data_IF_448165732022
#
_entry.id   IF_448165732022
#
_cell.length_a   1.000
_cell.length_b   1.000
_cell.length_c   1.000
_cell.angle_alpha   90.00
_cell.angle_beta   90.00
_cell.angle_gamma   90.00
#
_symmetry.space_group_name_H-M   'P 1'
#
loop_
_entity.id
_entity.type
_entity.pdbx_description
1 polymer ?
#
# COMPACT_ATOMS: atom_id res chain seq x y z
N UNK A 1 -37.39 -16.94 2.32
CA UNK A 1 -38.00 -16.47 1.75
C UNK A 1 -37.63 -15.06 1.14
N UNK A 2 -36.81 -14.44 0.41
CA UNK A 2 -35.98 -12.97 0.43
C UNK A 2 -37.49 -12.37 -0.26
N UNK A 3 -38.02 -11.48 0.05
CA UNK A 3 -38.64 -10.33 0.02
C UNK A 3 -38.18 -9.28 -0.59
N UNK A 4 -39.44 -9.13 -1.56
CA UNK A 4 -38.92 -8.28 -2.50
C UNK A 4 -39.94 -6.31 -2.23
N UNK A 5 -39.00 -5.52 -1.88
CA UNK A 5 -39.75 -4.22 -1.61
C UNK A 5 -40.17 -3.34 -3.14
N UNK A 6 -41.24 -2.89 -2.96
CA UNK A 6 -41.29 -1.59 -3.99
C UNK A 6 -41.60 -0.12 -3.66
N UNK A 7 -40.78 -0.24 -2.32
CA UNK A 7 -41.28 0.90 -1.69
C UNK A 7 -40.15 2.12 -1.80
N UNK A 8 -39.40 2.12 -2.80
CA UNK A 8 -38.61 3.01 -3.03
C UNK A 8 -39.38 4.22 -2.79
N UNK A 9 -38.49 5.56 -1.94
CA UNK A 9 -39.21 6.36 -1.79
C UNK A 9 -38.40 7.84 -2.33
N UNK A 10 -37.25 7.70 -2.38
CA UNK A 10 -36.30 8.44 -2.49
C UNK A 10 -35.42 8.22 -3.25
N UNK A 11 -34.48 8.86 -4.83
CA UNK A 11 -33.59 8.73 -4.80
C UNK A 11 -32.43 10.17 -5.13
N UNK A 12 -31.47 9.88 -4.52
CA UNK A 12 -30.57 11.17 -4.37
C UNK A 12 -29.03 11.18 -4.35
N UNK A 13 -28.19 11.21 -5.88
CA UNK A 13 -27.31 10.72 -6.16
C UNK A 13 -26.89 8.99 -5.94
N UNK A 14 -26.26 8.82 -5.23
CA UNK A 14 -25.55 7.21 -5.07
C UNK A 14 -26.24 6.65 -3.89
N UNK A 15 -27.58 7.96 -3.39
CA UNK A 15 -28.25 7.10 -2.01
C UNK A 15 -29.80 6.78 -2.67
N UNK A 16 -30.78 6.13 -2.02
CA UNK A 16 -31.62 5.69 -2.20
C UNK A 16 -32.56 4.83 -0.91
N UNK A 17 -33.60 5.45 -0.50
CA UNK A 17 -34.41 5.39 0.53
C UNK A 17 -35.29 4.34 0.29
N UNK A 18 -35.98 3.27 0.90
CA UNK A 18 -36.32 2.08 0.92
C UNK A 18 -37.18 2.19 2.02
N UNK A 19 -38.36 2.06 1.73
CA UNK A 19 -40.15 2.32 3.09
C UNK A 19 -40.21 0.80 3.56
N UNK A 20 -40.60 0.77 4.84
CA UNK A 20 -41.34 -0.27 5.10
C UNK A 20 -40.95 -1.71 5.33
N UNK A 21 -39.78 -2.09 5.47
CA UNK A 21 -38.55 -3.20 5.12
C UNK A 21 -38.47 -3.72 6.89
N UNK A 22 -38.46 -4.95 6.47
CA UNK A 22 -38.37 -5.62 7.63
C UNK A 22 -36.95 -6.50 7.99
N UNK A 23 -36.10 -6.33 8.93
CA UNK A 23 -35.35 -7.50 8.85
C UNK A 23 -34.01 -7.19 8.08
N UNK A 24 -33.96 -6.06 7.85
CA UNK A 24 -32.65 -5.83 6.98
C UNK A 24 -31.55 -5.62 8.06
N UNK A 25 -30.32 -5.61 7.46
CA UNK A 25 -28.92 -5.53 8.36
C UNK A 25 -27.97 -4.83 7.80
N UNK A 26 -27.34 -4.07 8.48
CA UNK A 26 -26.20 -2.65 8.45
C UNK A 26 -25.26 -3.84 7.31
N UNK A 27 -24.84 -2.92 6.33
CA UNK A 27 -23.85 -3.39 5.58
C UNK A 27 -24.14 -4.55 4.69
N UNK A 28 -25.41 -4.85 4.85
CA UNK A 28 -26.27 -5.91 3.86
C UNK A 28 -26.04 -5.67 2.58
N UNK A 29 -26.03 -6.43 1.54
CA UNK A 29 -26.48 -5.89 0.26
C UNK A 29 -27.60 -6.42 -0.19
N UNK A 30 -28.11 -5.40 -1.10
CA UNK A 30 -29.33 -5.30 -1.84
C UNK A 30 -28.81 -5.93 -3.49
N UNK A 31 -30.27 -6.01 -3.70
CA UNK A 31 -30.59 -6.06 -5.42
C UNK A 31 -31.44 -5.18 -5.89
N UNK A 32 -31.34 -4.03 -6.57
CA UNK A 32 -32.26 -3.57 -7.34
C UNK A 32 -32.81 -3.91 -8.69
N UNK A 33 -33.49 -4.66 -9.26
CA UNK A 33 -35.04 -4.28 -9.97
C UNK A 33 -35.08 -3.43 -11.05
N UNK A 34 -34.85 -3.52 -11.75
CA UNK A 34 -35.48 -2.18 -13.06
C UNK A 34 -36.45 -2.37 -14.00
N UNK A 35 -37.32 -1.30 -14.21
CA UNK A 35 -38.30 -2.26 -14.98
C UNK A 35 -38.03 -2.79 -16.76
N UNK A 36 -36.67 -2.25 -17.05
CA UNK A 36 -36.15 -2.72 -18.20
C UNK A 36 -35.39 -4.71 -17.83
N UNK A 37 -35.23 -4.84 -17.17
CA UNK A 37 -35.02 -6.40 -16.27
C UNK A 37 -33.30 -6.39 -15.66
N UNK A 38 -32.90 -5.20 -15.98
CA UNK A 38 -31.57 -4.43 -15.29
C UNK A 38 -31.75 -5.10 -14.01
N UNK A 39 -30.22 -5.50 -13.54
CA UNK A 39 -30.20 -5.76 -12.27
C UNK A 39 -28.95 -4.86 -11.49
N UNK A 40 -29.48 -3.88 -10.79
CA UNK A 40 -28.22 -3.44 -9.79
C UNK A 40 -27.97 -3.25 -8.55
N UNK A 41 -26.39 -3.38 -8.03
CA UNK A 41 -26.44 -3.39 -6.57
C UNK A 41 -26.24 -2.37 -5.52
N UNK A 42 -26.99 -2.48 -4.51
CA UNK A 42 -26.98 -1.39 -3.20
C UNK A 42 -26.44 -1.94 -2.08
N UNK A 43 -26.41 -1.32 -0.93
CA UNK A 43 -25.28 -1.78 0.37
C UNK A 43 -26.58 -0.77 1.29
N UNK A 44 -27.01 -1.56 2.22
CA UNK A 44 -27.51 -0.62 3.87
C UNK A 44 -26.53 0.06 4.14
N UNK A 45 -26.72 1.06 4.66
CA UNK A 45 -25.70 2.06 4.98
C UNK A 45 -26.70 2.15 6.58
N UNK A 46 -27.95 3.02 6.90
CA UNK A 46 -28.68 3.14 7.78
C UNK A 46 -29.87 2.43 7.75
N UNK A 47 -30.80 2.00 9.10
CA UNK A 47 -31.50 1.57 9.48
C UNK A 47 -32.22 2.64 10.10
N UNK A 48 -33.53 3.16 10.18
CA UNK A 48 -34.24 3.69 10.94
C UNK A 48 -35.97 3.25 10.83
N UNK A 49 -35.86 2.63 12.09
CA UNK A 49 -37.18 1.98 12.53
C UNK A 49 -37.38 0.61 11.05
N UNK A 50 -38.68 1.13 9.87
CA UNK A 50 -38.57 0.31 8.78
C UNK A 50 -38.11 1.12 7.52
N UNK A 51 -37.62 1.67 7.46
CA UNK A 51 -36.80 2.83 6.80
C UNK A 51 -35.35 2.59 6.42
N UNK A 52 -35.23 2.34 5.40
CA UNK A 52 -33.84 1.88 5.12
C UNK A 52 -33.08 2.57 4.01
N UNK A 53 -32.07 3.26 4.86
CA UNK A 53 -31.03 3.98 3.71
C UNK A 53 -29.92 3.03 2.53
N UNK A 54 -30.07 2.85 1.31
CA UNK A 54 -28.77 2.43 1.00
C UNK A 54 -28.14 3.34 -0.13
N UNK A 55 -26.91 2.18 -0.25
CA UNK A 55 -25.79 2.93 -1.21
C UNK A 55 -25.98 2.31 -2.49
N UNK A 56 -25.72 2.89 -3.82
CA UNK A 56 -26.11 2.42 -5.16
C UNK A 56 -24.60 2.14 -5.30
N UNK A 57 -24.23 1.15 -6.14
CA UNK A 57 -22.93 1.03 -6.18
C UNK A 57 -22.63 1.30 -8.17
N UNK A 58 -23.88 1.63 -8.42
CA UNK A 58 -24.03 1.71 -10.25
C UNK A 58 -25.01 3.51 -10.18
N UNK A 59 -24.79 4.01 -11.44
CA UNK A 59 -25.62 5.36 -11.68
C UNK A 59 -27.49 4.74 -10.86
N UNK A 60 -27.63 5.99 -10.87
CA UNK A 60 -29.25 6.11 -10.16
C UNK A 60 -29.93 6.46 -11.33
N UNK A 61 -29.59 6.64 -12.85
CA UNK A 61 -30.35 6.40 -13.92
C UNK A 61 -31.70 5.04 -14.39
N UNK A 62 -32.16 5.75 -14.43
CA UNK A 62 -33.66 4.34 -14.71
C UNK A 62 -34.07 3.90 -13.91
N UNK A 63 -33.94 4.30 -12.30
CA UNK A 63 -34.40 3.72 -11.09
C UNK A 63 -35.87 4.24 -11.22
N UNK A 64 -36.97 4.10 -11.31
CA UNK A 64 -38.09 4.13 -11.23
C UNK A 64 -38.80 4.00 -9.91
N UNK A 65 -39.57 5.14 -8.88
CA UNK A 65 -39.92 4.46 -7.74
C UNK A 65 -41.33 3.82 -7.61
N UNK A 66 -42.13 3.83 -8.69
CA UNK A 66 -43.22 2.92 -8.62
C UNK A 66 -42.71 1.45 -9.12
N UNK A 67 -41.92 1.43 -10.24
CA UNK A 67 -41.63 0.16 -11.02
C UNK A 67 -40.42 -0.64 -10.55
N UNK A 68 -39.44 -0.12 -9.97
CA UNK A 68 -38.04 -0.48 -9.41
C UNK A 68 -38.70 -1.37 -8.04
N UNK A 69 -37.82 -2.45 -7.74
CA UNK A 69 -38.13 -2.93 -6.58
C UNK A 69 -36.62 -3.42 -6.02
N UNK A 70 -36.63 -3.54 -4.83
CA UNK A 70 -35.63 -3.87 -4.01
C UNK A 70 -35.53 -5.00 -3.39
N UNK A 71 -34.73 -5.74 -3.23
CA UNK A 71 -34.59 -7.52 -2.60
C UNK A 71 -32.94 -7.29 -2.00
N UNK A 72 -33.11 -7.71 -0.22
CA UNK A 72 -31.77 -8.06 0.45
C UNK A 72 -31.57 -9.14 0.28
N UNK A 73 -30.09 -9.57 0.49
CA UNK A 73 -29.78 -10.91 0.33
C UNK A 73 -29.30 -11.37 1.46
N UNK A 74 -29.50 -10.74 2.52
CA UNK A 74 -29.29 -11.57 4.07
C UNK A 74 -27.61 -11.66 4.46
N UNK A 75 -26.82 -11.06 3.30
CA UNK A 75 -25.14 -10.39 3.46
C UNK A 75 -24.99 -10.34 3.01
N UNK A 76 -23.31 -9.97 3.45
CA UNK A 76 -22.69 -8.94 3.44
C UNK A 76 -22.12 -8.68 1.81
N UNK A 77 -20.85 -7.84 1.76
CA UNK A 77 -20.32 -7.84 0.69
C UNK A 77 -19.09 -9.27 1.13
N UNK A 78 -19.12 -10.18 -0.20
CA UNK A 78 -18.27 -11.20 0.05
C UNK A 78 -17.37 -11.53 -1.42
N UNK A 79 -15.99 -12.02 -0.94
CA UNK A 79 -15.28 -11.66 -2.16
C UNK A 79 -15.10 -13.89 -1.82
N UNK A 80 -15.28 -14.06 -3.07
CA UNK A 80 -14.92 -15.95 -3.34
C UNK A 80 -13.77 -16.44 -3.74
N UNK A 81 -12.94 -17.06 -2.64
CA UNK A 81 -11.52 -17.24 -2.52
C UNK A 81 -11.69 -18.79 -2.94
N UNK A 82 -10.15 -18.92 -3.80
CA UNK A 82 -9.76 -20.37 -4.24
C UNK A 82 -8.14 -20.11 -4.41
N UNK A 83 -7.51 -21.22 -4.51
CA UNK A 83 -5.92 -21.15 -4.76
C UNK A 83 -5.93 -20.37 -6.28
N UNK A 84 -6.79 -20.15 -7.16
CA UNK A 84 -6.87 -20.08 -8.23
C UNK A 84 -7.25 -18.74 -8.49
N UNK A 85 -7.41 -17.91 -7.76
CA UNK A 85 -6.68 -16.41 -7.55
C UNK A 85 -5.79 -15.82 -8.04
N UNK A 86 -4.99 -16.93 -7.70
CA UNK A 86 -3.54 -15.77 -7.94
C UNK A 86 -3.12 -16.34 -9.87
N UNK A 87 -2.53 -15.14 -10.14
CA UNK A 87 -2.69 -15.05 -11.37
C UNK A 87 -3.62 -14.42 -12.45
N UNK A 88 -4.36 -13.92 -11.60
CA UNK A 88 -5.86 -13.47 -11.86
C UNK A 88 -5.94 -11.62 -11.45
N UNK A 89 -6.98 -11.10 -12.64
CA UNK A 89 -7.09 -9.46 -12.74
C UNK A 89 -8.65 -9.27 -12.22
N UNK A 90 -8.96 -9.00 -11.01
CA UNK A 90 -10.04 -8.71 -10.80
C UNK A 90 -10.62 -7.40 -10.94
N UNK A 91 -12.12 -7.02 -10.73
CA UNK A 91 -12.13 -5.40 -10.79
C UNK A 91 -12.54 -5.16 -9.55
N UNK A 92 -12.79 -3.70 -8.60
CA UNK A 92 -13.15 -3.01 -7.40
C UNK A 92 -14.09 -3.97 -6.51
N UNK A 93 -14.66 -5.38 -7.44
CA UNK A 93 -15.89 -5.83 -6.52
C UNK A 93 -15.47 -7.11 -6.62
N UNK A 94 -14.15 -7.66 -6.99
CA UNK A 94 -13.58 -8.73 -6.83
C UNK A 94 -14.44 -10.01 -8.19
N UNK A 95 -14.84 -9.26 -9.01
CA UNK A 95 -15.33 -9.81 -10.52
C UNK A 95 -13.93 -9.98 -11.40
N UNK A 96 -13.79 -11.07 -12.16
CA UNK A 96 -12.83 -11.33 -12.98
C UNK A 96 -13.05 -10.20 -14.00
N UNK A 97 -11.69 -9.30 -14.40
CA UNK A 97 -11.31 -8.45 -15.28
C UNK A 97 -10.49 -8.81 -16.62
N UNK A 98 -10.25 -9.78 -16.29
CA UNK A 98 -9.04 -10.42 -17.35
C UNK A 98 -9.52 -11.41 -18.66
N UNK A 99 -10.77 -11.16 -18.12
CA UNK A 99 -11.91 -12.28 -19.59
C UNK A 99 -11.53 -13.95 -19.22
N UNK A 100 -10.83 -14.43 -17.71
CA UNK A 100 -11.07 -15.64 -17.38
C UNK A 100 -12.38 -15.87 -16.61
N UNK A 101 -12.67 -17.18 -16.41
CA UNK A 101 -14.01 -17.79 -15.81
C UNK A 101 -13.76 -17.42 -14.27
N UNK A 102 -15.56 -17.36 -14.43
CA UNK A 102 -15.43 -16.89 -12.46
C UNK A 102 -14.84 -17.95 -11.69
N UNK A 103 -14.01 -17.74 -10.66
CA UNK A 103 -13.56 -18.15 -9.46
C UNK A 103 -14.74 -19.38 -9.47
N UNK A 104 -14.26 -20.56 -8.98
CA UNK A 104 -14.81 -21.54 -8.19
C UNK A 104 -14.46 -21.93 -7.12
N UNK A 105 -15.43 -20.80 -5.88
CA UNK A 105 -15.15 -21.04 -4.77
C UNK A 105 -14.54 -22.28 -3.53
N UNK A 106 -13.71 -22.34 -3.06
CA UNK A 106 -13.27 -23.20 -1.95
C UNK A 106 -14.03 -22.27 -0.71
N UNK A 107 -14.33 -20.95 -0.89
CA UNK A 107 -14.73 -20.27 0.11
C UNK A 107 -15.27 -18.80 0.05
N UNK A 108 -16.74 -18.20 0.81
CA UNK A 108 -16.86 -16.94 0.54
C UNK A 108 -16.61 -16.15 2.18
N UNK A 109 -16.01 -15.08 1.69
CA UNK A 109 -15.42 -14.47 2.90
C UNK A 109 -15.83 -12.86 3.01
N UNK A 110 -16.48 -12.32 4.05
CA UNK A 110 -16.59 -11.38 3.90
C UNK A 110 -15.86 -10.47 3.84
N UNK A 111 -15.73 -9.07 3.53
CA UNK A 111 -14.51 -8.50 2.88
C UNK A 111 -14.30 -7.21 4.37
N UNK A 112 -15.46 -6.82 5.08
CA UNK A 112 -15.01 -6.15 6.19
C UNK A 112 -13.76 -6.85 7.03
N UNK A 113 -13.76 -7.74 7.01
CA UNK A 113 -12.78 -8.66 7.99
C UNK A 113 -13.05 -7.95 9.13
N UNK A 114 -11.80 -8.51 10.35
CA UNK A 114 -11.44 -7.83 11.41
C UNK A 114 -10.10 -7.93 11.45
N UNK A 115 -9.28 -6.29 12.72
CA UNK A 115 -8.04 -6.14 12.74
C UNK A 115 -7.85 -7.30 13.68
N UNK A 116 -6.55 -7.70 13.15
CA UNK A 116 -5.80 -8.57 14.15
C UNK A 116 -5.45 -8.15 15.27
N UNK A 117 -6.59 -9.39 16.15
CA UNK A 117 -5.94 -9.24 17.66
C UNK A 117 -4.49 -9.19 18.31
N UNK A 118 -4.51 -7.92 19.00
CA UNK A 118 -3.12 -7.97 19.26
C UNK A 118 -2.31 -8.97 20.09
N UNK A 119 -3.26 -9.71 20.68
CA UNK A 119 -2.53 -10.53 21.89
C UNK A 119 -2.53 -11.70 20.69
N UNK A 120 -2.98 -11.94 19.43
CA UNK A 120 -2.62 -13.02 18.73
C UNK A 120 -1.08 -12.79 17.67
N UNK A 121 -0.98 -11.24 17.66
CA UNK A 121 0.38 -11.05 16.59
C UNK A 121 1.65 -11.29 17.25
N UNK A 122 2.39 -12.12 16.09
CA UNK A 122 3.77 -12.20 16.49
C UNK A 122 4.04 -11.16 16.23
N UNK A 123 5.63 -10.93 16.66
CA UNK A 123 6.89 -10.00 16.64
C UNK A 123 7.50 -10.05 15.01
N UNK A 124 7.42 -9.11 13.56
CA UNK A 124 7.97 -9.12 13.00
C UNK A 124 9.07 -8.91 13.06
N UNK A 125 10.29 -9.91 12.41
CA UNK A 125 11.33 -9.78 12.85
C UNK A 125 12.47 -10.43 11.45
N UNK A 126 11.86 -10.88 10.60
CA UNK A 126 12.48 -10.92 9.11
C UNK A 126 12.37 -10.12 7.87
N UNK A 127 13.42 -10.29 7.03
CA UNK A 127 13.63 -9.44 6.28
C UNK A 127 13.51 -9.79 4.93
N UNK A 128 12.52 -8.63 4.31
CA UNK A 128 12.00 -8.71 3.11
C UNK A 128 12.82 -7.86 2.20
N UNK A 129 13.27 -8.50 0.61
CA UNK A 129 13.89 -8.22 0.04
C UNK A 129 12.99 -7.17 -1.19
N UNK A 130 13.13 -5.85 -1.51
CA UNK A 130 12.63 -5.27 -2.31
C UNK A 130 12.86 -4.91 -3.89
N UNK A 131 14.63 -5.30 -3.63
CA UNK A 131 15.32 -4.81 -4.56
C UNK A 131 15.82 -3.66 -4.94
N UNK A 132 15.13 -2.42 -4.15
CA UNK A 132 15.41 -1.12 -3.95
C UNK A 132 16.29 -0.64 -2.90
N UNK A 133 17.29 -0.79 -2.91
CA UNK A 133 18.68 0.14 -2.43
C UNK A 133 18.45 0.85 -0.96
N UNK A 134 17.75 2.15 -1.33
CA UNK A 134 17.62 3.28 -0.16
C UNK A 134 16.39 2.30 0.69
N UNK A 135 15.44 1.51 0.20
CA UNK A 135 14.72 0.55 0.94
C UNK A 135 15.06 -0.60 1.61
N UNK A 136 15.82 -1.38 0.92
CA UNK A 136 16.10 -2.74 1.79
C UNK A 136 18.01 -2.61 2.57
N UNK A 137 18.70 -1.64 2.37
CA UNK A 137 19.75 -0.90 3.15
C UNK A 137 19.52 -0.35 4.18
N UNK A 138 18.69 0.85 4.29
CA UNK A 138 18.72 2.32 5.00
C UNK A 138 16.89 1.96 5.65
N UNK A 139 16.25 1.64 5.32
CA UNK A 139 14.53 1.83 5.56
C UNK A 139 14.10 0.34 5.73
N UNK A 140 14.56 -1.13 5.97
CA UNK A 140 14.58 -2.32 5.82
C UNK A 140 13.16 -2.30 6.05
N UNK A 141 12.51 -3.08 4.93
CA UNK A 141 10.95 -3.95 5.44
C UNK A 141 11.18 -5.34 5.60
N UNK A 142 10.25 -5.32 6.88
CA UNK A 142 10.18 -6.51 7.76
C UNK A 142 9.12 -7.20 7.70
N UNK A 143 9.11 -8.64 7.36
CA UNK A 143 7.94 -9.77 7.86
C UNK A 143 6.60 -9.16 8.17
N UNK A 144 5.71 -8.36 7.84
CA UNK A 144 4.47 -8.60 8.78
C UNK A 144 4.16 -6.99 9.29
N UNK A 145 5.12 -6.23 8.76
CA UNK A 145 5.31 -4.87 8.91
C UNK A 145 4.24 -4.08 7.61
N UNK A 146 4.02 -2.83 8.32
CA UNK A 146 3.07 -2.24 7.54
C UNK A 146 4.06 -0.57 7.26
N UNK A 147 4.59 -0.10 6.17
CA UNK A 147 5.36 0.63 5.22
C UNK A 147 4.81 1.07 4.63
N UNK A 148 4.48 3.00 4.87
CA UNK A 148 3.85 3.42 3.61
C UNK A 148 4.45 4.18 2.90
N UNK A 149 4.18 4.13 1.40
CA UNK A 149 5.20 4.99 0.83
C UNK A 149 4.27 6.87 0.86
N UNK A 150 4.73 7.74 1.07
CA UNK A 150 4.34 8.98 0.52
C UNK A 150 4.84 9.56 -0.45
N UNK A 151 3.87 9.84 -1.20
CA UNK A 151 4.31 10.63 -2.67
C UNK A 151 3.62 11.79 -2.94
N UNK A 152 4.00 12.83 -3.98
CA UNK A 152 3.32 13.71 -4.62
C UNK A 152 2.76 13.50 -6.04
N UNK A 153 1.80 14.02 -6.17
CA UNK A 153 1.11 14.25 -7.60
C UNK A 153 2.56 14.36 -8.63
N UNK A 154 2.46 14.22 -9.35
CA UNK A 154 3.47 13.65 -10.78
C UNK A 154 4.90 12.81 -10.30
N UNK A 155 4.92 12.15 -9.16
CA UNK A 155 6.24 11.24 -9.02
C UNK A 155 5.87 10.09 -9.26
N UNK A 156 6.59 9.18 -9.51
CA UNK A 156 7.01 7.64 -10.11
C UNK A 156 6.36 6.60 -9.01
N UNK A 157 5.62 6.81 -8.10
CA UNK A 157 5.44 6.04 -7.30
C UNK A 157 4.09 4.66 -7.51
N UNK A 158 3.44 4.89 -8.62
CA UNK A 158 3.30 3.63 -9.64
C UNK A 158 4.55 3.07 -10.28
N UNK A 159 5.30 3.52 -10.95
CA UNK A 159 6.92 2.91 -11.22
C UNK A 159 7.59 2.12 -9.98
N UNK A 160 8.01 2.38 -8.81
CA UNK A 160 8.36 1.94 -7.39
C UNK A 160 7.47 1.00 -7.08
N UNK A 161 5.79 0.96 -6.93
CA UNK A 161 5.00 0.19 -6.57
C UNK A 161 5.36 -1.23 -7.39
N UNK A 162 5.23 -1.15 -9.00
CA UNK A 162 5.17 -1.90 -9.71
C UNK A 162 6.82 -2.71 -9.82
N UNK A 163 8.13 -1.71 -9.31
CA UNK A 163 8.99 -2.13 -9.23
C UNK A 163 9.20 -3.16 -7.87
N UNK A 164 8.97 -3.12 -6.88
CA UNK A 164 8.27 -3.74 -5.61
C UNK A 164 8.09 -5.00 -5.61
N UNK A 165 6.71 -5.08 -6.76
CA UNK A 165 5.67 -6.27 -6.55
C UNK A 165 6.32 -6.90 -7.55
N UNK A 166 7.16 -7.18 -8.86
CA UNK A 166 7.91 -7.99 -9.52
C UNK A 166 9.36 -8.69 -8.46
N UNK A 167 10.11 -7.53 -8.01
CA UNK A 167 10.89 -8.14 -7.22
C UNK A 167 11.21 -8.53 -5.95
N UNK A 168 10.35 -8.04 -4.85
CA UNK A 168 9.85 -8.45 -3.47
C UNK A 168 9.60 -9.64 -3.35
N UNK A 169 10.73 -10.30 -2.36
CA UNK A 169 11.31 -11.39 -2.02
C UNK A 169 11.45 -11.69 -0.58
N UNK A 170 10.91 -13.20 0.25
CA UNK A 170 11.99 -13.52 1.03
C UNK A 170 13.50 -14.44 1.00
N UNK A 171 14.07 -13.95 2.21
CA UNK A 171 15.96 -14.97 1.80
C UNK A 171 15.65 -16.08 2.60
N UNK A 172 14.81 -17.13 2.04
CA UNK A 172 14.77 -18.17 2.76
C UNK A 172 15.60 -19.94 2.18
N UNK A 173 15.68 -19.40 1.04
CA UNK A 173 16.68 -20.55 -0.13
C UNK A 173 15.27 -20.61 -1.13
N UNK A 174 14.07 -20.24 -1.02
CA UNK A 174 12.83 -20.61 -1.73
C UNK A 174 11.72 -21.19 -1.16
N UNK A 175 12.27 -21.90 0.01
CA UNK A 175 11.36 -22.67 0.80
C UNK A 175 10.00 -22.40 0.79
N UNK A 176 9.93 -20.79 0.77
CA UNK A 176 8.71 -19.95 1.48
C UNK A 176 7.74 -19.70 0.37
N UNK A 177 6.36 -19.95 0.63
CA UNK A 177 5.87 -19.48 -1.01
C UNK A 177 5.19 -18.03 -0.87
N UNK A 178 5.57 -16.93 -1.77
CA UNK A 178 5.37 -16.15 -1.50
C UNK A 178 4.85 -15.61 -2.86
N UNK A 179 3.44 -14.73 -2.44
CA UNK A 179 2.88 -14.09 -2.92
C UNK A 179 2.28 -12.33 -3.22
N UNK A 180 2.03 -11.41 -3.69
CA UNK A 180 1.69 -10.26 -4.36
C UNK A 180 0.01 -9.72 -4.34
N UNK A 181 -0.65 -9.15 -3.00
CA UNK A 181 -1.68 -8.68 -3.44
C UNK A 181 -1.32 -7.14 -4.24
N UNK A 182 -2.20 -6.69 -5.25
CA UNK A 182 -2.07 -5.72 -5.53
C UNK A 182 -3.51 -5.02 -5.62
N UNK A 183 -3.65 -3.90 -4.92
CA UNK A 183 -4.64 -3.41 -5.33
C UNK A 183 -4.41 -1.87 -6.15
N UNK A 184 -5.35 -1.33 -7.31
CA UNK A 184 -4.81 -0.25 -7.84
C UNK A 184 -6.58 0.49 -7.65
N UNK A 185 -6.59 1.90 -7.00
CA UNK A 185 -8.07 2.33 -6.32
C UNK A 185 -7.65 3.33 -7.41
N UNK A 186 -8.71 3.42 -7.81
CA UNK A 186 -9.14 5.09 -8.45
C UNK A 186 -8.06 5.83 -9.41
N UNK A 187 -7.33 4.34 -10.36
CA UNK A 187 -6.52 4.96 -11.31
C UNK A 187 -6.47 5.19 -12.16
N UNK A 188 -6.08 5.51 -13.27
CA UNK A 188 -6.44 6.31 -14.55
C UNK A 188 -6.48 4.91 -15.49
N UNK A 189 -6.57 4.79 -16.88
CA UNK A 189 -6.90 3.33 -17.68
C UNK A 189 -5.58 3.57 -17.80
N UNK A 190 -4.85 4.04 -18.63
CA UNK A 190 -3.34 4.00 -18.36
C UNK A 190 -2.26 3.46 -17.48
N UNK A 191 -2.57 4.04 -16.55
CA UNK A 191 -2.26 3.08 -15.24
C UNK A 191 -2.00 1.78 -15.26
N UNK A 192 -3.42 1.44 -15.42
CA UNK A 192 -4.55 0.14 -15.26
C UNK A 192 -3.52 -0.87 -15.72
N UNK A 193 -3.53 -0.47 -17.46
CA UNK A 193 -2.96 -0.80 -18.60
C UNK A 193 -1.33 -1.15 -18.11
N UNK A 194 -0.88 0.07 -17.87
CA UNK A 194 0.78 -0.07 -17.63
C UNK A 194 0.73 -1.19 -16.16
N UNK A 195 0.40 -1.43 -15.15
CA UNK A 195 0.14 -2.06 -14.06
C UNK A 195 0.08 -3.80 -14.96
N UNK A 196 -0.73 -4.33 -15.79
CA UNK A 196 -1.37 -5.41 -16.16
C UNK A 196 -0.31 -5.86 -17.22
N UNK A 197 0.20 -4.89 -18.27
CA UNK A 197 1.05 -5.04 -19.16
C UNK A 197 2.67 -5.39 -18.62
N UNK A 198 2.78 -4.98 -17.44
CA UNK A 198 4.35 -4.49 -17.18
C UNK A 198 4.59 -5.93 -16.09
N UNK A 199 3.23 -6.06 -15.69
CA UNK A 199 3.64 -7.88 -14.77
C UNK A 199 3.35 -9.32 -15.46
N UNK A 200 2.32 -8.86 -16.41
CA UNK A 200 2.61 -10.00 -17.43
C UNK A 200 3.80 -9.94 -18.59
N UNK A 201 4.92 -9.26 -18.72
CA UNK A 201 5.63 -9.12 -19.32
C UNK A 201 7.02 -9.66 -18.48
N UNK A 202 6.78 -9.14 -17.41
CA UNK A 202 8.15 -10.01 -16.28
C UNK A 202 7.40 -11.46 -15.59
N UNK A 203 6.35 -11.73 -15.64
CA UNK A 203 6.42 -13.17 -15.49
C UNK A 203 5.71 -12.85 -13.46
N UNK A 204 5.55 -11.43 -13.59
CA UNK A 204 5.10 -11.29 -12.35
C UNK A 204 3.81 -11.58 -11.74
N UNK A 205 2.71 -12.02 -12.71
CA UNK A 205 1.47 -12.03 -12.83
C UNK A 205 1.19 -13.21 -12.01
N UNK A 206 2.18 -14.08 -12.29
CA UNK A 206 1.77 -15.73 -11.88
C UNK A 206 1.90 -16.07 -10.33
N UNK A 207 1.92 -14.92 -9.44
CA UNK A 207 2.51 -14.90 -8.00
C UNK A 207 1.66 -13.75 -7.53
N UNK A 208 0.99 -12.85 -8.61
CA UNK A 208 0.24 -11.89 -7.85
C UNK A 208 -1.32 -12.33 -8.10
N UNK A 209 -2.27 -11.68 -7.36
CA UNK A 209 -3.75 -10.99 -7.29
C UNK A 209 -4.18 -9.48 -7.61
N UNK A 210 -4.16 -9.32 -8.66
CA UNK A 210 -4.79 -8.10 -8.69
C UNK A 210 -6.43 -7.93 -8.26
N UNK A 211 -6.47 -6.56 -7.71
CA UNK A 211 -7.58 -5.82 -7.91
C UNK A 211 -7.67 -4.49 -8.40
N UNK A 212 -8.51 -4.17 -9.46
CA UNK A 212 -8.09 -2.48 -10.57
C UNK A 212 -9.31 -2.36 -10.31
N UNK A 213 -9.53 -0.41 -9.67
CA UNK A 213 -10.72 0.37 -9.53
C UNK A 213 -10.16 1.20 -10.65
N UNK A 214 -10.61 1.68 -11.16
CA UNK A 214 -11.02 2.93 -12.09
C UNK A 214 -11.12 4.00 -11.94
N UNK A 215 -10.60 5.40 -12.56
CA UNK A 215 -11.03 6.77 -11.97
C UNK A 215 -12.61 6.66 -11.60
N UNK A 216 -13.34 6.34 -13.25
CA UNK A 216 -14.74 6.39 -13.44
C UNK A 216 -15.67 5.31 -13.21
N UNK A 217 -14.61 4.66 -11.99
CA UNK A 217 -16.04 3.65 -11.24
C UNK A 217 -16.24 4.14 -10.09
N UNK A 218 -17.40 3.70 -9.39
CA UNK A 218 -18.37 4.50 -8.67
C UNK A 218 -17.58 4.64 -7.31
N UNK A 219 -17.82 4.97 -6.50
CA UNK A 219 -17.01 5.57 -5.51
C UNK A 219 -16.85 4.45 -3.93
N UNK A 220 -18.37 3.73 -4.49
CA UNK A 220 -18.78 2.66 -3.57
C UNK A 220 -17.77 1.21 -3.58
N UNK A 221 -17.39 1.02 -5.23
CA UNK A 221 -16.45 -0.02 -5.58
C UNK A 221 -15.12 0.27 -5.13
N UNK A 222 -14.93 1.52 -5.18
CA UNK A 222 -13.57 1.87 -4.66
C UNK A 222 -13.08 1.61 -3.17
N UNK A 223 -14.28 1.88 -2.14
CA UNK A 223 -13.85 1.32 -0.79
C UNK A 223 -14.10 0.07 -0.68
N UNK A 224 -14.37 -0.83 -1.65
CA UNK A 224 -14.46 -2.25 -1.12
C UNK A 224 -13.07 -2.71 -1.60
N UNK A 225 -12.22 -1.74 -2.79
CA UNK A 225 -11.41 -2.40 -3.09
C UNK A 225 -9.92 -2.93 -2.29
N UNK A 226 -9.86 -2.16 -1.19
CA UNK A 226 -9.04 -2.26 -0.42
C UNK A 226 -9.38 -3.64 0.72
N UNK A 227 -10.03 -3.78 0.64
CA UNK A 227 -11.27 -4.84 1.77
C UNK A 227 -11.21 -5.61 0.50
N UNK A 228 -11.06 -6.14 -0.42
CA UNK A 228 -11.15 -6.96 -1.46
C UNK A 228 -9.68 -7.66 -1.39
N UNK A 229 -8.92 -6.70 -1.81
CA UNK A 229 -7.17 -7.32 -1.32
C UNK A 229 -6.71 -8.18 0.13
N UNK A 230 -7.42 -6.98 0.90
CA UNK A 230 -6.68 -7.73 2.10
C UNK A 230 -7.22 -9.27 2.54
N UNK A 231 -8.64 -9.14 2.33
CA UNK A 231 -9.43 -10.41 2.45
C UNK A 231 -8.58 -11.43 1.55
N UNK A 232 -8.58 -11.32 0.32
CA UNK A 232 -7.72 -12.20 -0.35
C UNK A 232 -6.28 -12.91 0.59
N UNK A 233 -5.68 -11.55 0.77
CA UNK A 233 -4.93 -11.29 1.67
C UNK A 233 -4.79 -12.56 2.75
N UNK A 234 -5.56 -12.32 3.55
CA UNK A 234 -6.44 -13.18 4.51
C UNK A 234 -6.08 -14.38 4.06
N UNK A 235 -6.53 -15.12 3.18
CA UNK A 235 -6.66 -15.98 2.79
C UNK A 235 -5.55 -16.81 2.07
N UNK A 236 -5.09 -16.33 1.31
CA UNK A 236 -3.60 -16.84 1.15
C UNK A 236 -2.56 -16.86 2.02
N UNK A 237 -2.58 -16.08 2.91
CA UNK A 237 -1.77 -16.22 4.54
C UNK A 237 -2.39 -16.86 5.57
N UNK A 238 -3.68 -17.31 5.64
CA UNK A 238 -3.74 -17.99 7.17
C UNK A 238 -4.66 -18.97 6.67
N UNK A 239 -4.84 -19.12 5.68
CA UNK A 239 -5.61 -20.33 4.84
C UNK A 239 -4.71 -21.35 3.95
N UNK A 240 -3.75 -20.79 3.34
CA UNK A 240 -2.41 -21.89 2.39
C UNK A 240 -1.67 -21.24 3.24
N UNK A 241 -1.09 -20.47 4.32
CA UNK A 241 0.55 -20.32 4.89
C UNK A 241 1.18 -19.39 3.92
N UNK A 242 0.80 -18.68 2.98
CA UNK A 242 2.22 -17.72 2.05
C UNK A 242 2.37 -16.85 2.73
N UNK A 243 3.67 -16.32 2.49
CA UNK A 243 4.03 -14.84 2.85
C UNK A 243 3.66 -13.88 1.65
N UNK A 244 2.53 -13.12 2.34
CA UNK A 244 1.84 -12.13 1.18
C UNK A 244 2.43 -10.60 1.36
N UNK A 245 3.09 -10.10 0.53
CA UNK A 245 2.49 -9.28 0.25
C UNK A 245 2.11 -7.80 -0.09
N UNK A 246 1.13 -7.07 0.44
CA UNK A 246 -0.23 -6.27 -0.07
C UNK A 246 -0.54 -5.27 -0.22
N UNK A 247 0.17 -4.57 -1.76
CA UNK A 247 0.23 -3.08 -1.71
C UNK A 247 -0.89 -2.23 -2.05
N UNK A 248 -1.27 -1.51 -1.48
CA UNK A 248 -2.61 -0.29 -1.99
C UNK A 248 -2.26 0.45 -2.45
N UNK A 249 -2.72 1.05 -3.53
CA UNK A 249 -2.29 2.45 -4.41
C UNK A 249 -3.71 2.72 -5.21
N UNK A 250 -3.85 4.12 -4.54
CA UNK A 250 -3.69 5.58 -3.96
C UNK A 250 -4.69 5.24 -2.76
N UNK A 251 -3.67 5.33 -1.81
CA UNK A 251 -4.79 5.51 -0.54
C UNK A 251 -5.43 6.51 -0.51
N UNK A 252 -5.20 8.12 -0.64
CA UNK A 252 -5.98 9.48 -1.16
C UNK A 252 -7.24 9.28 -1.99
N UNK A 253 -7.39 8.26 -3.05
CA UNK A 253 -8.39 8.51 -3.61
C UNK A 253 -9.47 7.25 -2.82
N UNK A 254 -8.78 6.28 -2.12
CA UNK A 254 -9.29 5.45 -1.15
C UNK A 254 -10.20 7.09 0.02
N UNK A 255 -9.52 7.67 0.97
CA UNK A 255 -10.20 8.51 1.48
C UNK A 255 -11.04 9.79 0.63
N UNK A 256 -10.98 10.28 -0.45
CA UNK A 256 -11.38 10.77 -1.25
C UNK A 256 -13.07 9.87 -1.39
N UNK A 257 -13.41 8.98 -1.79
CA UNK A 257 -14.48 8.13 -1.91
C UNK A 257 -15.16 7.74 -0.29
N UNK A 258 -14.23 7.98 0.59
CA UNK A 258 -14.90 7.78 1.92
C UNK A 258 -15.47 9.02 2.05
N UNK A 259 -14.85 10.51 1.75
CA UNK A 259 -15.50 12.08 1.83
C UNK A 259 -16.38 12.44 1.09
N UNK A 260 -16.49 11.69 0.03
CA UNK A 260 -18.02 11.80 -1.02
C UNK A 260 -19.22 11.07 -0.74
N UNK A 261 -18.76 9.35 -0.33
CA UNK A 261 -19.79 9.63 0.59
C UNK A 261 -20.58 10.02 1.91
N UNK A 262 -19.69 10.08 2.80
CA UNK A 262 -19.88 11.04 3.91
C UNK A 262 -20.52 12.52 4.09
N UNK A 263 -19.97 12.83 2.45
CA UNK A 263 -20.83 14.61 2.41
C UNK A 263 -22.37 14.03 1.75
N UNK A 264 -22.10 13.10 0.58
CA UNK A 264 -23.92 12.51 0.29
C UNK A 264 -24.81 11.97 1.74
N UNK A 265 -24.30 11.80 2.48
CA UNK A 265 -24.97 11.36 3.84
C UNK A 265 -25.17 12.46 5.08
N UNK A 266 -24.83 13.32 4.35
CA UNK A 266 -24.80 15.01 5.02
C UNK A 266 -24.22 14.86 6.38
N UNK A 267 -23.41 13.86 6.88
CA UNK A 267 -22.20 13.71 7.99
C UNK A 267 -21.65 15.04 8.50
N UNK A 268 -21.44 15.24 9.63
CA UNK A 268 -20.54 16.23 10.18
C UNK A 268 -19.10 16.31 10.01
N UNK A 269 -18.84 16.62 8.58
CA UNK A 269 -17.55 17.16 8.40
C UNK A 269 -16.57 16.92 9.32
N UNK A 270 -15.41 15.96 9.52
CA UNK A 270 -14.23 16.38 10.56
C UNK A 270 -13.22 17.61 9.90
N UNK A 271 -11.57 16.93 9.72
CA UNK A 271 -10.80 17.74 9.62
C UNK A 271 -10.83 17.62 7.98
N UNK A 272 -10.42 19.15 6.95
CA UNK A 272 -10.58 19.35 5.84
C UNK A 272 -11.41 18.72 5.18
N UNK A 273 -13.09 18.00 5.88
CA UNK A 273 -13.67 17.70 5.19
C UNK A 273 -13.58 16.47 5.03
N UNK A 274 -12.73 15.32 5.36
CA UNK A 274 -13.34 14.09 5.56
C UNK A 274 -13.93 13.28 6.66
N UNK A 275 -14.30 12.50 6.99
CA UNK A 275 -15.51 11.73 7.49
C UNK A 275 -14.39 11.46 8.89
N UNK A 276 -15.28 11.88 10.06
CA UNK A 276 -14.66 11.90 11.48
C UNK A 276 -14.41 10.56 12.09
N UNK A 277 -14.45 9.66 11.13
CA UNK A 277 -14.23 7.86 11.77
C UNK A 277 -13.07 7.78 10.31
N UNK A 278 -12.49 8.49 9.68
CA UNK A 278 -11.11 8.04 8.68
C UNK A 278 -9.94 7.32 9.43
N UNK A 279 -9.82 7.85 10.45
CA UNK A 279 -8.76 7.11 11.84
C UNK A 279 -9.24 5.98 11.49
N UNK A 280 -10.55 5.65 12.36
CA UNK A 280 -10.50 4.45 13.09
C UNK A 280 -10.66 3.47 11.59
N UNK A 281 -11.33 3.96 10.16
CA UNK A 281 -11.58 3.14 9.36
C UNK A 281 -10.42 2.75 8.57
N UNK A 282 -9.13 3.62 8.64
CA UNK A 282 -7.66 3.19 8.18
C UNK A 282 -7.33 2.42 9.31
N UNK A 283 -7.56 2.54 10.29
CA UNK A 283 -7.03 1.49 11.59
C UNK A 283 -7.31 0.50 10.93
N UNK A 284 -8.72 0.11 11.13
CA UNK A 284 -9.68 -1.51 11.11
C UNK A 284 -9.26 -1.71 10.07
N UNK A 285 -8.57 -1.50 9.15
CA UNK A 285 -8.24 -1.96 7.06
C UNK A 285 -6.59 -2.37 7.68
N UNK A 286 -5.63 -1.55 8.57
CA UNK A 286 -4.31 -1.46 8.11
C UNK A 286 -3.88 -2.39 9.12
N UNK A 287 -4.89 -2.80 10.02
CA UNK A 287 -4.29 -3.27 11.45
C UNK A 287 -5.02 -4.84 11.38
N UNK A 288 -5.54 -5.53 9.75
CA UNK A 288 -5.50 -6.64 9.19
C UNK A 288 -4.01 -7.46 9.09
N UNK A 289 -3.40 -6.57 8.30
CA UNK A 289 -1.96 -7.08 8.51
C UNK A 289 -1.03 -7.54 9.30
N UNK A 290 -0.25 -8.32 9.38
CA UNK A 290 1.05 -8.61 10.08
C UNK A 290 1.14 -9.89 10.26
N UNK A 291 1.76 -10.76 11.47
CA UNK A 291 2.03 -12.12 11.24
C UNK A 291 1.04 -12.51 12.51
N UNK A 292 0.80 -13.63 12.35
CA UNK A 292 -0.07 -14.16 13.69
C UNK A 292 0.53 -15.53 14.26
N UNK A 293 0.35 -15.87 15.42
CA UNK A 293 0.94 -16.64 16.27
C UNK A 293 0.10 -18.46 16.03
N UNK A 294 1.20 -19.32 15.28
CA UNK A 294 0.87 -20.43 15.16
C UNK A 294 0.40 -20.74 13.58
N UNK A 295 0.46 -19.92 12.96
CA UNK A 295 0.53 -19.28 11.37
C UNK A 295 1.49 -19.16 10.56
N UNK A 296 2.07 -20.07 9.31
CA UNK A 296 3.64 -19.82 8.76
C UNK A 296 3.39 -18.69 7.96
N UNK A 297 2.07 -18.26 7.78
CA UNK A 297 1.92 -17.23 6.75
C UNK A 297 1.78 -15.67 7.26
N UNK A 298 2.24 -14.71 6.81
CA UNK A 298 1.82 -13.09 6.96
C UNK A 298 1.77 -12.32 5.81
N UNK A 299 0.97 -11.37 6.53
CA UNK A 299 0.60 -10.28 5.58
C UNK A 299 1.81 -8.80 6.02
N UNK A 300 2.06 -8.66 4.92
CA UNK A 300 3.31 -7.27 5.29
C UNK A 300 2.27 -6.12 4.13
N UNK A 301 2.47 -5.46 4.56
CA UNK A 301 1.45 -4.23 3.50
C UNK A 301 2.19 -2.59 3.49
N UNK A 302 2.10 -2.01 2.34
CA UNK A 302 2.96 -1.43 1.60
C UNK A 302 1.24 -0.41 1.01
N UNK A 303 0.73 0.38 1.86
CA UNK A 303 0.07 1.38 2.03
C UNK A 303 0.78 2.60 0.73
N UNK A 304 0.25 2.73 -0.08
CA UNK A 304 1.26 4.10 -1.30
C UNK A 304 0.01 5.41 -0.97
N UNK A 305 0.38 6.52 -0.43
CA UNK A 305 -1.08 7.58 -0.76
C UNK A 305 0.02 8.92 -1.85
N UNK A 306 -0.51 9.62 -2.03
CA UNK A 306 -0.78 11.27 -2.46
C UNK A 306 -0.46 12.15 -1.89
N UNK A 307 0.39 12.95 -1.28
CA UNK A 307 0.55 13.98 -0.07
C UNK A 307 -0.22 14.80 -1.23
N UNK A 308 -2.16 15.67 -0.45
CA UNK A 308 -2.20 16.91 -1.52
C UNK A 308 -1.62 17.93 -0.93
N UNK A 309 -0.90 18.68 -1.95
CA UNK A 309 -0.41 19.36 -1.84
C UNK A 309 1.25 19.49 -1.19
N UNK A 310 1.46 18.28 -1.31
CA UNK A 310 3.21 18.35 -0.78
C UNK A 310 2.99 17.89 0.59
N UNK A 311 1.90 18.26 1.74
CA UNK A 311 1.64 18.28 2.69
C UNK A 311 1.65 17.26 3.61
N UNK A 312 2.75 16.72 4.42
CA UNK A 312 2.80 15.40 5.48
C UNK A 312 2.11 15.99 6.30
N UNK A 313 1.64 17.11 6.77
CA UNK A 313 0.37 17.65 8.04
C UNK A 313 -1.22 16.79 7.60
N UNK A 314 -1.13 16.47 5.98
CA UNK A 314 -2.80 16.63 5.65
C UNK A 314 -3.50 15.28 6.67
N UNK A 315 -4.44 15.05 6.70
CA UNK A 315 -5.10 14.02 7.22
C UNK A 315 -4.99 12.66 6.74
N UNK A 316 -4.36 12.59 5.94
CA UNK A 316 -3.95 11.32 5.10
C UNK A 316 -3.05 10.59 5.66
N UNK A 317 -1.31 11.02 4.75
CA UNK A 317 -0.61 11.10 5.55
C UNK A 317 -0.33 11.07 7.06
N UNK A 318 -0.62 11.79 7.76
CA UNK A 318 -0.72 12.50 9.17
C UNK A 318 -1.23 10.72 9.96
N UNK A 319 -2.57 10.58 9.31
CA UNK A 319 -3.35 9.42 9.98
C UNK A 319 -2.57 8.19 9.37
N UNK A 320 -2.17 7.98 8.46
CA UNK A 320 -1.47 6.63 8.03
C UNK A 320 -0.27 6.44 9.06
N UNK A 321 0.51 7.36 9.18
CA UNK A 321 1.70 7.47 10.10
C UNK A 321 1.94 6.99 11.29
N UNK A 322 0.54 7.62 12.29
CA UNK A 322 0.08 6.90 13.37
C UNK A 322 0.04 5.60 13.44
N UNK A 323 -0.53 5.01 12.10
CA UNK A 323 -1.21 3.61 12.09
C UNK A 323 -0.23 2.52 12.09
N UNK A 324 0.95 2.89 10.92
CA UNK A 324 1.85 2.26 10.38
C UNK A 324 3.18 2.25 11.66
N UNK A 325 4.22 1.56 11.27
CA UNK A 325 5.52 1.42 11.45
C UNK A 325 6.64 2.58 10.92
N UNK A 326 6.48 2.85 10.43
CA UNK A 326 7.41 3.97 9.52
C UNK A 326 6.68 4.57 7.99
N UNK A 327 7.66 4.92 7.21
CA UNK A 327 7.28 6.25 6.15
C UNK A 327 8.27 6.17 5.09
N UNK A 328 8.25 5.35 3.54
CA UNK A 328 8.96 6.06 3.14
C UNK A 328 9.09 7.67 2.25
N UNK A 329 9.86 8.00 1.76
CA UNK A 329 9.36 9.64 1.26
C UNK A 329 9.79 9.94 -0.07
N UNK A 330 9.01 10.25 -0.65
CA UNK A 330 9.80 10.69 -2.55
C UNK A 330 9.70 12.00 -2.48
N UNK A 331 10.71 12.42 -2.85
CA UNK A 331 11.62 13.66 -2.92
C UNK A 331 10.89 14.62 -4.83
N UNK A 332 10.61 15.22 -4.58
CA UNK A 332 10.15 15.90 -6.03
C UNK A 332 11.29 16.40 -6.44
N UNK A 333 12.38 17.02 -5.70
CA UNK A 333 13.68 17.52 -6.11
C UNK A 333 14.81 16.40 -6.59
N UNK A 334 14.75 15.23 -5.62
CA UNK A 334 15.53 14.12 -6.13
C UNK A 334 15.22 13.83 -7.89
N UNK A 335 13.81 13.72 -7.42
CA UNK A 335 13.24 13.68 -9.22
C UNK A 335 13.57 14.10 -10.30
N UNK A 336 13.82 15.61 -9.74
CA UNK A 336 13.67 16.74 -11.26
C UNK A 336 15.84 16.36 -11.06
N UNK A 337 16.37 15.95 -9.93
CA UNK A 337 17.57 15.45 -10.34
C UNK A 337 17.79 14.12 -11.57
N UNK A 338 16.68 13.53 -11.48
CA UNK A 338 16.83 12.48 -12.78
C UNK A 338 16.79 10.99 -11.77
N UNK A 339 17.00 11.64 -10.16
CA UNK A 339 17.43 10.15 -9.20
C UNK A 339 16.10 9.03 -9.56
N UNK A 340 16.14 7.84 -9.52
CA UNK A 340 15.39 7.04 -9.45
C UNK A 340 15.37 5.82 -9.31
N UNK A 341 14.19 4.74 -8.09
CA UNK A 341 13.13 5.63 -8.01
C UNK A 341 13.81 7.01 -6.17
N UNK A 342 13.31 7.89 -6.77
CA UNK A 342 13.34 9.10 -5.85
C UNK A 342 13.19 9.29 -4.20
N UNK A 343 13.84 8.66 -4.02
CA UNK A 343 13.38 8.16 -1.96
C UNK A 343 14.14 9.11 -1.65
N UNK A 344 13.59 10.09 -1.07
CA UNK A 344 14.18 10.58 0.22
C UNK A 344 14.56 10.42 1.43
N UNK A 345 16.00 9.34 1.70
CA UNK A 345 16.61 8.70 2.61
C UNK A 345 16.24 9.38 4.49
N UNK A 346 16.36 10.82 4.72
CA UNK A 346 16.72 11.25 5.74
C UNK A 346 15.17 11.31 6.08
N UNK A 347 13.94 11.80 5.78
CA UNK A 347 12.81 11.87 6.35
C UNK A 347 11.91 10.47 6.57
N UNK A 348 12.72 9.78 5.49
CA UNK A 348 11.97 8.07 5.60
C UNK A 348 12.50 7.37 6.74
N UNK A 349 11.69 6.31 7.22
CA UNK A 349 12.09 5.52 8.33
C UNK A 349 11.11 4.37 8.53
N UNK A 350 11.79 3.49 9.08
CA UNK A 350 11.40 1.91 9.14
C UNK A 350 11.42 1.80 10.59
N UNK A 351 9.99 1.95 11.60
CA UNK A 351 10.52 1.34 13.08
C UNK A 351 11.08 0.05 13.22
N UNK A 352 10.86 -0.61 12.61
CA UNK A 352 11.53 -2.46 12.81
C UNK A 352 12.59 -2.75 11.87
N UNK A 353 13.15 -1.47 11.13
CA UNK A 353 14.67 -1.76 10.36
C UNK A 353 15.76 -2.80 11.39
N UNK A 354 15.76 -2.92 12.55
CA UNK A 354 16.44 -3.62 13.39
C UNK A 354 16.74 -4.74 13.75
N UNK A 355 15.39 -4.93 13.08
CA UNK A 355 14.34 -6.09 13.66
C UNK A 355 14.83 -7.76 12.37
N UNK A 356 15.02 -6.64 10.96
CA UNK A 356 15.07 -7.43 10.03
C UNK A 356 16.53 -7.59 9.57
N UNK A 357 17.61 -7.06 10.08
CA UNK A 357 18.92 -7.05 9.72
C UNK A 357 19.90 -7.35 10.48
N UNK A 358 21.22 -7.61 9.93
CA UNK A 358 22.21 -8.61 10.94
C UNK A 358 22.56 -10.00 10.37
N UNK A 359 23.44 -10.63 11.40
CA UNK A 359 23.86 -11.77 10.82
C UNK A 359 22.81 -12.79 10.69
N UNK A 360 22.89 -13.81 9.95
CA UNK A 360 21.83 -14.96 9.76
C UNK A 360 20.22 -14.58 9.32
N UNK A 361 20.23 -12.82 8.79
CA UNK A 361 18.82 -12.15 8.13
C UNK A 361 19.37 -11.80 6.97
N UNK A 362 20.68 -10.77 7.00
CA UNK A 362 20.91 -10.36 5.58
C UNK A 362 22.43 -10.81 6.19
N UNK A 363 23.30 -9.51 6.39
CA UNK A 363 24.89 -9.43 6.76
C UNK A 363 25.22 -8.53 7.44
N UNK A 364 26.33 -9.07 8.12
CA UNK A 364 26.74 -8.94 9.82
C UNK A 364 27.20 -7.56 9.78
N UNK A 365 27.74 -6.47 8.73
CA UNK A 365 27.98 -5.28 8.84
C UNK A 365 26.65 -4.30 8.44
N UNK A 366 25.47 -5.08 8.02
CA UNK A 366 24.48 -4.43 7.70
C UNK A 366 23.93 -2.88 8.64
N UNK A 367 23.94 -3.30 9.91
CA UNK A 367 23.45 -2.14 10.44
C UNK A 367 24.53 -1.04 10.53
N UNK A 368 25.47 -1.62 10.89
CA UNK A 368 27.19 0.03 11.10
C UNK A 368 27.04 0.24 10.02
N UNK A 369 26.86 -0.12 8.47
CA UNK A 369 26.80 0.28 7.31
C UNK A 369 25.64 1.26 7.10
N UNK A 370 24.63 0.55 7.12
CA UNK A 370 23.20 1.58 7.20
C UNK A 370 23.38 3.36 7.68
N UNK A 371 24.11 2.73 9.43
CA UNK A 371 24.53 4.01 10.33
C UNK A 371 25.12 5.00 9.64
N UNK A 372 26.02 4.28 9.48
CA UNK A 372 27.43 5.27 8.40
C UNK A 372 26.86 5.78 7.37
N UNK A 373 26.29 5.72 6.11
CA UNK A 373 25.93 6.09 5.32
C UNK A 373 24.68 6.95 5.13
N UNK A 374 23.90 6.63 6.38
CA UNK A 374 22.73 7.58 7.14
C UNK A 374 23.46 9.13 7.37
N UNK A 375 24.64 8.83 8.47
CA UNK A 375 24.92 10.07 8.91
C UNK A 375 25.86 10.48 8.04
N UNK A 376 26.50 10.09 6.95
CA UNK A 376 27.83 10.54 5.95
C UNK A 376 26.71 11.50 4.96
N UNK A 377 25.64 11.07 4.86
CA UNK A 377 24.77 11.39 3.30
C UNK A 377 24.13 12.99 4.44
N UNK A 378 23.88 12.83 5.68
CA UNK A 378 22.88 13.92 6.58
C UNK A 378 24.34 14.85 6.54
N UNK A 379 25.28 14.60 6.70
CA UNK A 379 26.47 15.62 6.59
C UNK A 379 26.69 16.35 5.38
N UNK A 380 27.03 15.29 4.25
CA UNK A 380 26.57 15.56 2.56
C UNK A 380 25.85 16.93 2.45
N UNK A 381 24.57 16.63 2.68
CA UNK A 381 23.65 17.89 2.39
C UNK A 381 23.96 19.19 3.59
N UNK A 382 24.41 19.01 4.80
CA UNK A 382 24.66 20.37 5.28
C UNK A 382 26.12 20.73 5.02
N UNK A 383 27.00 20.05 4.20
CA UNK A 383 28.01 20.74 3.75
C UNK A 383 27.39 21.50 1.91
N UNK A 384 26.90 20.78 1.45
CA UNK A 384 26.05 21.21 0.51
C UNK A 384 25.05 22.87 0.97
N UNK A 385 24.31 23.12 1.72
CA UNK A 385 23.76 23.72 2.04
C UNK A 385 24.56 25.03 2.75
N UNK A 386 26.00 24.50 3.42
CA UNK A 386 26.44 25.46 3.69
C UNK A 386 27.81 26.11 2.45
N UNK A 387 28.40 25.35 1.60
CA UNK A 387 28.39 25.90 0.59
C UNK A 387 27.57 26.94 -0.41
N UNK A 388 26.60 26.56 -0.69
CA UNK A 388 25.30 27.67 -1.04
C UNK A 388 25.42 28.70 -0.39
N UNK A 389 25.45 29.00 0.96
CA UNK A 389 25.13 30.19 1.91
C UNK A 389 26.72 30.88 1.85
N UNK A 390 27.64 30.28 2.12
CA UNK A 390 28.69 30.93 2.27
C UNK A 390 30.02 30.98 0.96
N UNK A 391 29.95 29.83 -0.12
CA UNK A 391 30.62 29.64 -0.94
C UNK A 391 31.52 28.40 -0.50
N UNK A 392 31.93 27.69 -2.25
CA UNK A 392 32.72 26.40 -1.63
C UNK A 392 33.90 26.31 -0.52
N UNK A 393 34.65 27.84 -1.05
CA UNK A 393 35.79 28.41 -0.49
C UNK A 393 35.89 28.54 1.15
N UNK A 394 34.55 28.48 1.81
CA UNK A 394 34.32 28.22 3.13
C UNK A 394 34.77 26.88 3.50
N UNK A 395 34.79 25.63 2.76
CA UNK A 395 34.43 24.10 3.22
C UNK A 395 35.93 23.75 3.18
N UNK A 396 36.15 22.73 4.55
CA UNK A 396 37.14 22.68 5.05
C UNK A 396 37.31 21.19 3.90
N UNK A 397 38.49 20.18 3.76
CA UNK A 397 38.57 19.61 3.16
C UNK A 397 37.82 18.47 3.36
N UNK A 398 37.25 18.26 4.57
CA UNK A 398 36.94 17.12 5.01
C UNK A 398 35.13 17.40 4.63
N UNK A 399 34.45 18.83 4.34
CA UNK A 399 33.24 18.96 3.85
C UNK A 399 33.30 18.74 2.36
N UNK A 400 34.22 19.00 1.30
CA UNK A 400 34.04 18.77 0.08
C UNK A 400 34.17 17.25 0.28
N UNK A 401 34.17 16.40 0.90
CA UNK A 401 34.25 14.93 0.80
C UNK A 401 33.41 14.75 0.93
N UNK A 402 32.33 14.77 1.84
CA UNK A 402 30.83 14.67 1.98
C UNK A 402 30.24 14.52 1.21
N UNK A 403 30.44 16.53 0.95
CA UNK A 403 29.67 16.80 -0.45
C UNK A 403 29.59 15.86 -1.37
N UNK A 404 30.45 15.27 -1.60
CA UNK A 404 31.03 14.18 -2.66
C UNK A 404 30.19 13.44 -2.53
N UNK A 405 30.53 12.77 -1.92
CA UNK A 405 29.82 12.03 -1.01
C UNK A 405 28.49 11.24 -1.16
N UNK A 406 27.82 13.03 -0.88
CA UNK A 406 26.02 12.67 -0.81
C UNK A 406 25.84 12.97 -2.55
N UNK A 407 26.79 13.23 -3.41
CA UNK A 407 26.54 13.52 -4.60
C UNK A 407 26.36 12.08 -5.25
N UNK A 408 27.25 11.24 -5.14
CA UNK A 408 27.58 10.37 -6.01
C UNK A 408 26.53 8.80 -4.65
N UNK A 409 26.20 9.50 -4.11
CA UNK A 409 25.65 8.65 -2.84
C UNK A 409 23.63 8.60 -3.69
N UNK A 410 23.46 9.49 -4.19
CA UNK A 410 22.21 9.65 -4.52
C UNK A 410 22.25 9.24 -6.47
N UNK A 411 23.02 9.43 -6.93
CA UNK A 411 23.34 8.76 -8.13
C UNK A 411 23.81 7.28 -8.46
N UNK A 412 24.76 6.68 -6.92
CA UNK A 412 24.77 5.38 -7.27
C UNK A 412 23.96 4.46 -6.51
N UNK A 413 23.42 5.16 -5.11
CA UNK A 413 23.15 3.77 -4.46
C UNK A 413 21.47 4.28 -4.17
N UNK A 414 21.25 5.88 -4.20
CA UNK A 414 19.66 5.87 -4.21
C UNK A 414 19.05 5.52 -6.18
N UNK A 415 19.64 6.05 -6.93
CA UNK A 415 19.25 5.82 -8.41
C UNK A 415 19.79 4.73 -8.37
N UNK A 416 18.64 3.63 -9.36
CA UNK A 416 18.74 2.08 -9.95
C UNK A 416 18.22 2.37 -10.58
N UNK A 417 17.11 2.99 -11.34
CA UNK A 417 15.80 2.71 -12.20
C UNK A 417 15.21 1.63 -11.79
N UNK A 418 14.31 1.70 -12.90
CA UNK A 418 13.18 0.98 -12.37
C UNK A 418 12.93 -0.75 -12.83
N UNK A 419 13.26 -1.17 -13.24
CA UNK A 419 13.95 -2.45 -14.00
C UNK A 419 15.15 -3.13 -13.23
N UNK A 420 15.80 -2.41 -12.58
CA UNK A 420 17.10 -2.97 -11.50
C UNK A 420 16.39 -3.39 -10.41
N UNK A 421 17.05 -5.08 -10.04
CA UNK A 421 16.71 -5.67 -9.19
C UNK A 421 18.38 -6.17 -8.19
N UNK A 422 18.33 -5.42 -7.20
CA UNK A 422 19.72 -5.64 -6.38
C UNK A 422 19.67 -5.76 -4.84
N UNK A 423 20.73 -7.16 -4.68
CA UNK A 423 20.17 -7.83 -3.90
C UNK A 423 21.18 -6.98 -2.70
N UNK A 424 20.61 -7.64 -1.42
CA UNK A 424 21.27 -6.86 0.11
C UNK A 424 22.55 -6.77 -0.22
N UNK A 425 23.33 -7.97 -0.26
CA UNK A 425 24.88 -7.89 -1.19
C UNK A 425 24.99 -6.78 -1.52
N UNK A 426 24.71 -6.58 -3.03
CA UNK A 426 24.74 -5.57 -3.83
C UNK A 426 24.86 -4.14 -3.47
N UNK A 427 23.78 -4.50 -2.16
CA UNK A 427 23.21 -2.82 -2.33
C UNK A 427 24.50 -2.31 -0.71
N UNK A 428 25.61 -2.94 -0.08
CA UNK A 428 25.74 -3.27 1.00
C UNK A 428 27.23 -2.98 0.52
N UNK A 429 27.56 -3.78 -1.07
CA UNK A 429 28.74 -3.47 -1.35
C UNK A 429 29.12 -2.11 -2.00
N UNK A 430 27.97 -1.41 -2.60
CA UNK A 430 27.68 -0.34 -3.16
C UNK A 430 27.71 1.02 -1.86
N UNK A 431 27.58 0.98 -0.99
CA UNK A 431 27.55 1.45 0.23
C UNK A 431 28.84 1.49 0.90
N UNK A 432 29.90 0.45 1.08
CA UNK A 432 31.35 0.30 1.45
C UNK A 432 32.06 1.03 0.10
N UNK A 433 31.62 0.92 -1.49
CA UNK A 433 32.65 1.97 -2.33
C UNK A 433 32.09 2.74 -2.37
N UNK A 434 30.83 3.90 -1.91
CA UNK A 434 30.71 5.11 -1.71
C UNK A 434 31.41 5.53 -0.25
N UNK A 435 31.56 4.67 0.78
CA UNK A 435 32.16 5.06 1.96
C UNK A 435 33.94 5.08 2.05
N UNK A 436 34.50 4.35 0.59
CA UNK A 436 35.93 5.03 0.26
C UNK A 436 36.31 6.10 0.25
N UNK A 437 35.01 7.04 -0.47
CA UNK A 437 35.04 8.37 -0.62
C UNK A 437 35.51 9.05 0.53
N UNK A 438 35.32 8.77 1.88
CA UNK A 438 35.68 9.19 3.31
C UNK A 438 37.04 8.41 3.83
N UNK A 439 37.86 9.66 4.89
CA UNK A 439 39.08 8.62 5.26
C UNK A 439 38.43 7.72 5.98
N UNK A 440 39.52 6.26 6.57
CA UNK A 440 38.99 5.68 7.35
C UNK A 440 38.16 6.18 9.10
N UNK A 441 39.19 7.59 9.29
CA UNK A 441 39.02 8.24 11.10
C UNK A 441 37.71 8.51 10.98
N UNK A 442 36.88 8.62 9.79
CA UNK A 442 35.30 9.69 9.39
C UNK A 442 34.56 7.99 9.47
N UNK A 443 34.74 7.08 10.13
CA UNK A 443 33.92 6.06 9.31
C UNK A 443 33.63 5.18 11.22
N UNK A 444 33.21 6.66 12.00
CA UNK A 444 33.28 6.60 13.28
C UNK A 444 31.80 5.42 13.77
N UNK A 445 31.08 5.11 13.07
CA UNK A 445 30.33 4.47 13.54
C UNK A 445 29.78 2.59 12.85
N UNK A 446 31.03 2.31 12.42
CA UNK A 446 31.16 0.88 12.29
C UNK A 446 32.67 0.38 12.90
N UNK A 447 32.01 -1.05 13.62
CA UNK A 447 33.31 -1.41 14.40
C UNK A 447 34.93 -1.57 13.30
N UNK A 448 35.77 -2.08 14.18
CA UNK A 448 36.89 -1.44 13.39
C UNK A 448 37.57 -2.65 12.60
N UNK A 449 36.80 -4.23 13.29
CA UNK A 449 37.09 -5.57 11.99
C UNK A 449 36.38 -5.43 10.89
N UNK A 450 34.90 -4.75 11.13
CA UNK A 450 33.91 -4.37 9.86
C UNK A 450 35.15 -3.71 8.87
N UNK A 451 35.63 -2.67 9.42
CA UNK A 451 36.61 -1.57 8.37
C UNK A 451 37.57 -2.46 8.05
N UNK A 452 38.12 -3.55 8.54
CA UNK A 452 39.19 -4.34 8.18
C UNK A 452 38.72 -5.33 6.89
N UNK A 453 37.32 -5.52 7.58
CA UNK A 453 36.93 -6.55 6.32
C UNK A 453 36.41 -6.44 5.26
N UNK A 454 36.15 -5.11 5.15
CA UNK A 454 34.91 -4.44 3.82
C UNK A 454 35.76 -3.37 3.28
N UNK A 455 36.41 -2.25 3.73
CA UNK A 455 36.97 -1.47 3.44
C UNK A 455 37.83 -1.79 2.37
N UNK A 456 39.08 -1.91 2.11
CA UNK A 456 40.08 -2.63 1.23
C UNK A 456 39.20 -3.78 0.39
N UNK A 457 38.58 -3.96 0.55
CA UNK A 457 38.04 -5.36 -0.56
C UNK A 457 37.99 -4.54 -2.01
#
# INVERSE_FOLDING_TARGET
MIKEYKTISEVAGPLMLVKDVEGATYDELGEILLQNGEKRLCKVLEIDGGDVLVQLFESAAGINLKESSVRFLGRGTELKVSPEILGRVFDGMGRPADGGPDIIPEKSLDINGLAMNPAARDYPAEFIQTGVSAIDGLNTLVRGQKLPIFSESGLPHAQLAAQIARQAKVLDGGESKFAVVFAAIGITYEEADYFASDFRRTGAIDRTVMFMNLANDPAVERIATPRMALTAAEYLAFDLGMHVLVILTDITNYAEALREVSAARKEVPGRRGYPGYLYTDLATMYERAGRKKGYDGSITLIPILTMPEGDITHPIPDLTGYITEGQIILSRDLYRKGVQPPIDVLPSLSRLKDKGIGKGKTREDHADTMNQLFAAYAKGKESLELATILGEAALTETDLKYAKFSDEFEKRYVSQGNDTDRSIEETLDIGWDLLKILPKSELKRIDDKLIEKYYDR
#
